data_IF_734499234566
#
_entry.id   IF_734499234566
#
_cell.length_a   1.000
_cell.length_b   1.000
_cell.length_c   1.000
_cell.angle_alpha   90.00
_cell.angle_beta   90.00
_cell.angle_gamma   90.00
#
_symmetry.space_group_name_H-M   'P 1'
#
loop_
_entity.id
_entity.type
_entity.pdbx_description
1 polymer ?
#
# COMPACT_ATOMS: atom_id res chain seq x y z
N UNK A 1 50.96 -72.84 37.55
CA UNK A 1 51.40 -71.96 36.75
C UNK A 1 50.32 -71.56 35.75
N UNK A 2 49.84 -70.10 36.51
CA UNK A 2 48.84 -69.11 35.74
C UNK A 2 47.59 -69.41 35.11
N UNK A 3 46.20 -69.37 35.86
CA UNK A 3 45.08 -69.17 35.09
C UNK A 3 44.82 -68.19 34.62
N UNK A 4 43.85 -67.64 33.63
CA UNK A 4 42.69 -66.88 33.16
C UNK A 4 43.29 -65.40 33.10
N UNK A 5 43.04 -64.80 32.37
CA UNK A 5 42.22 -63.04 32.04
C UNK A 5 42.00 -62.81 30.62
N UNK A 6 40.38 -62.64 30.06
CA UNK A 6 40.44 -61.98 29.32
C UNK A 6 40.78 -60.56 28.89
N UNK A 7 40.96 -60.01 27.58
CA UNK A 7 40.73 -58.93 27.14
C UNK A 7 40.44 -58.59 26.18
N UNK A 8 39.37 -58.94 25.94
CA UNK A 8 38.63 -58.34 24.05
C UNK A 8 39.14 -56.64 24.11
N UNK A 9 40.31 -56.46 23.52
CA UNK A 9 40.79 -55.25 23.27
C UNK A 9 40.41 -54.35 21.78
N UNK A 10 38.85 -54.27 22.00
CA UNK A 10 38.74 -52.79 21.66
C UNK A 10 38.47 -52.43 19.84
N UNK A 11 37.25 -52.81 19.00
CA UNK A 11 37.40 -52.54 18.18
C UNK A 11 37.15 -50.74 18.56
N UNK A 12 37.71 -49.76 18.12
CA UNK A 12 38.00 -48.40 17.84
C UNK A 12 37.10 -48.22 16.69
N UNK A 13 35.67 -48.49 16.28
CA UNK A 13 35.08 -47.71 15.83
C UNK A 13 34.89 -46.31 15.28
N UNK A 14 35.94 -45.98 15.09
CA UNK A 14 36.10 -44.41 14.88
C UNK A 14 34.44 -43.99 13.31
N UNK A 15 33.67 -43.56 14.11
CA UNK A 15 32.38 -42.79 13.55
C UNK A 15 32.75 -41.09 13.68
N UNK A 16 33.93 -41.28 12.39
CA UNK A 16 33.56 -39.72 12.33
C UNK A 16 32.64 -39.18 11.76
N UNK A 17 32.00 -38.40 12.80
CA UNK A 17 30.92 -37.54 12.70
C UNK A 17 30.53 -37.39 11.56
N UNK A 18 29.53 -37.56 10.44
CA UNK A 18 29.40 -37.01 9.38
C UNK A 18 28.73 -35.52 9.58
N UNK A 19 29.48 -34.81 9.23
CA UNK A 19 29.11 -33.23 9.14
C UNK A 19 28.14 -33.34 8.19
N UNK A 20 27.16 -32.89 8.63
CA UNK A 20 26.13 -32.38 7.50
C UNK A 20 25.83 -31.76 6.51
N UNK A 21 26.33 -31.78 5.61
CA UNK A 21 26.46 -31.26 4.13
C UNK A 21 25.98 -29.57 4.46
N UNK A 22 25.99 -28.61 4.99
CA UNK A 22 25.52 -27.09 4.26
C UNK A 22 24.97 -27.34 3.39
N UNK A 23 24.13 -27.24 2.76
CA UNK A 23 23.90 -27.14 1.61
C UNK A 23 23.99 -25.61 1.25
N UNK A 24 24.96 -24.93 0.39
CA UNK A 24 24.96 -23.38 0.13
C UNK A 24 23.46 -23.27 -0.39
N UNK A 25 23.31 -22.02 -0.02
CA UNK A 25 22.25 -21.14 -1.06
C UNK A 25 22.51 -21.07 -2.54
N UNK A 26 21.52 -21.38 -3.24
CA UNK A 26 21.55 -21.47 -4.61
C UNK A 26 21.76 -20.09 -4.95
N UNK A 27 23.02 -19.89 -5.91
CA UNK A 27 23.42 -19.01 -5.89
C UNK A 27 22.72 -18.00 -6.87
N UNK A 28 21.34 -17.75 -7.27
CA UNK A 28 20.29 -17.07 -7.43
C UNK A 28 19.68 -16.30 -6.48
N UNK A 29 20.08 -16.92 -4.89
CA UNK A 29 19.52 -16.42 -4.05
C UNK A 29 20.11 -14.83 -3.47
N UNK A 30 21.99 -15.02 -3.91
CA UNK A 30 23.41 -14.69 -3.38
C UNK A 30 23.03 -13.16 -4.38
N UNK A 31 22.25 -12.85 -5.45
CA UNK A 31 22.14 -12.28 -6.52
C UNK A 31 20.98 -11.16 -6.39
N UNK A 32 19.37 -11.53 -5.38
CA UNK A 32 18.57 -11.06 -5.16
C UNK A 32 18.73 -10.61 -3.38
N UNK A 33 19.58 -10.94 -2.94
CA UNK A 33 20.23 -10.81 -2.04
C UNK A 33 20.40 -9.14 -1.55
N UNK A 34 21.03 -7.87 -2.04
CA UNK A 34 21.20 -6.63 -2.11
C UNK A 34 19.88 -5.98 -2.70
N UNK A 35 19.00 -6.31 -3.33
CA UNK A 35 17.55 -5.83 -3.57
C UNK A 35 16.70 -6.32 -2.42
N UNK A 36 16.35 -7.33 -1.90
CA UNK A 36 15.87 -7.64 -0.47
C UNK A 36 16.12 -6.94 0.74
N UNK A 37 17.45 -6.72 0.61
CA UNK A 37 18.05 -6.23 2.00
C UNK A 37 17.89 -4.64 1.96
N UNK A 38 18.05 -3.91 0.74
CA UNK A 38 17.68 -2.63 0.09
C UNK A 38 15.98 -2.59 0.47
N UNK A 39 15.37 -3.30 -0.15
CA UNK A 39 13.78 -3.10 0.20
C UNK A 39 12.98 -3.40 1.39
N UNK A 40 13.92 -4.38 2.16
CA UNK A 40 13.24 -4.24 3.86
C UNK A 40 14.11 -3.43 4.64
N UNK A 41 15.39 -3.20 4.26
CA UNK A 41 15.81 -1.45 5.16
C UNK A 41 14.92 -0.67 4.80
N UNK A 42 14.47 -0.15 3.63
CA UNK A 42 13.07 0.99 2.96
C UNK A 42 12.01 0.24 3.66
N UNK A 43 11.72 -0.94 3.68
CA UNK A 43 10.20 -0.79 4.65
C UNK A 43 10.56 -0.46 5.84
N UNK A 44 11.33 -1.73 6.63
CA UNK A 44 11.45 -1.92 7.76
C UNK A 44 11.35 -0.85 9.28
N UNK A 45 12.81 -0.20 8.37
CA UNK A 45 13.23 1.17 8.81
C UNK A 45 12.34 1.66 9.58
N UNK A 46 11.66 2.73 8.44
CA UNK A 46 10.35 3.46 8.89
C UNK A 46 8.97 2.89 9.44
N UNK A 47 8.57 1.66 8.92
CA UNK A 47 7.56 0.95 9.56
C UNK A 47 8.05 0.74 11.46
N UNK A 48 9.44 0.80 11.54
CA UNK A 48 9.54 0.56 13.63
C UNK A 48 9.66 1.78 13.72
N UNK A 49 10.02 2.36 13.09
CA UNK A 49 10.34 3.92 13.62
C UNK A 49 8.91 4.72 13.78
N UNK A 50 8.05 4.52 12.82
CA UNK A 50 6.62 4.63 12.72
C UNK A 50 5.64 4.25 14.11
N UNK A 51 6.04 2.95 13.78
CA UNK A 51 5.45 2.18 15.71
C UNK A 51 5.99 2.61 16.76
N UNK A 52 7.19 2.98 17.02
CA UNK A 52 7.70 3.73 18.10
C UNK A 52 6.66 4.87 18.38
N UNK A 53 7.11 5.83 17.12
CA UNK A 53 6.61 7.05 17.52
C UNK A 53 5.11 6.48 17.72
N UNK A 54 3.82 5.97 17.38
CA UNK A 54 2.65 5.69 17.62
C UNK A 54 2.53 5.75 19.38
N UNK A 55 3.51 4.72 20.02
CA UNK A 55 3.64 4.64 21.03
C UNK A 55 4.32 5.96 22.30
N UNK A 56 4.71 7.25 21.29
CA UNK A 56 5.21 8.42 21.97
C UNK A 56 4.21 9.16 22.13
N UNK A 57 4.33 10.46 22.87
CA UNK A 57 3.69 11.55 22.39
C UNK A 57 4.72 12.16 21.87
N UNK A 58 4.43 12.35 20.64
CA UNK A 58 4.65 13.58 19.60
C UNK A 58 4.50 14.71 19.54
N UNK A 59 4.90 16.09 19.93
CA UNK A 59 4.02 17.03 19.56
C UNK A 59 4.73 18.23 18.64
N UNK A 60 4.66 18.13 17.88
CA UNK A 60 5.01 18.81 16.45
C UNK A 60 5.53 20.45 17.02
N UNK A 61 4.52 20.61 17.43
CA UNK A 61 4.34 22.22 17.97
C UNK A 61 5.25 22.10 19.29
N UNK A 62 5.39 21.61 19.72
CA UNK A 62 6.19 21.81 20.76
C UNK A 62 7.85 21.63 20.77
N UNK A 63 8.75 22.07 20.48
CA UNK A 63 10.13 21.26 20.06
C UNK A 63 11.16 20.96 21.64
N UNK A 64 10.67 21.10 22.72
CA UNK A 64 10.95 20.92 23.99
C UNK A 64 10.14 19.73 24.51
N UNK A 65 9.35 18.94 23.56
CA UNK A 65 8.05 17.90 24.31
C UNK A 65 9.58 17.11 24.28
N UNK A 66 9.41 16.21 25.96
CA UNK A 66 10.32 15.31 26.11
C UNK A 66 9.64 13.95 25.29
N UNK A 67 10.17 12.74 24.70
CA UNK A 67 9.41 11.20 24.66
C UNK A 67 9.13 11.07 25.78
N UNK A 68 7.72 11.03 25.98
CA UNK A 68 7.04 10.40 26.84
C UNK A 68 6.25 8.84 25.82
N UNK A 69 7.06 7.70 26.85
CA UNK A 69 6.28 6.50 26.56
C UNK A 69 5.00 6.27 26.96
N UNK A 70 3.57 6.51 26.24
CA UNK A 70 2.45 6.76 26.74
C UNK A 70 1.59 5.67 26.36
N UNK A 71 2.08 4.39 25.79
CA UNK A 71 1.81 3.58 25.69
C UNK A 71 1.09 3.23 24.60
N UNK A 72 -0.51 2.89 24.95
CA UNK A 72 -1.78 2.98 24.08
C UNK A 72 -2.98 4.29 23.87
N UNK A 73 -2.37 5.13 24.52
CA UNK A 73 -2.95 6.47 24.93
C UNK A 73 -3.49 6.96 24.35
N UNK A 74 -2.39 7.14 22.92
CA UNK A 74 -3.06 7.68 21.24
C UNK A 74 -3.98 7.12 20.72
N UNK A 75 -3.93 5.81 20.80
CA UNK A 75 -4.94 4.99 20.33
C UNK A 75 -6.15 5.39 20.95
N UNK A 76 -6.38 5.03 22.12
CA UNK A 76 -7.78 5.16 22.57
C UNK A 76 -8.10 6.70 22.68
N UNK A 77 -7.46 7.82 22.73
CA UNK A 77 -7.68 9.14 22.34
C UNK A 77 -8.37 8.90 20.94
N UNK A 78 -7.54 8.49 19.83
CA UNK A 78 -8.61 8.73 18.49
C UNK A 78 -9.75 8.19 18.45
N UNK A 79 -9.80 6.69 19.31
CA UNK A 79 -11.21 6.07 19.17
C UNK A 79 -12.43 7.03 19.33
N UNK A 80 -11.92 7.98 20.31
CA UNK A 80 -13.13 8.78 21.28
C UNK A 80 -13.34 10.36 20.48
N UNK A 81 -12.53 10.80 19.49
CA UNK A 81 -12.67 11.75 18.49
C UNK A 81 -13.54 11.63 17.64
N UNK A 82 -14.47 12.27 17.50
CA UNK A 82 -15.62 12.54 16.54
C UNK A 82 -15.04 12.50 14.72
N UNK A 83 -14.52 13.41 15.04
CA UNK A 83 -13.23 13.76 13.40
C UNK A 83 -12.67 12.82 13.15
N UNK A 84 -12.29 11.50 13.81
CA UNK A 84 -11.69 10.22 12.98
C UNK A 84 -12.48 9.43 12.58
N UNK A 85 -13.86 9.04 13.27
CA UNK A 85 -14.95 8.43 12.78
C UNK A 85 -15.65 9.34 11.62
N UNK A 86 -15.91 10.62 11.74
CA UNK A 86 -15.90 11.26 10.25
C UNK A 86 -15.58 10.62 9.09
N UNK A 87 -13.72 11.27 9.69
CA UNK A 87 -13.26 10.48 7.97
C UNK A 87 -13.46 9.88 8.13
N UNK A 88 -12.92 8.46 8.72
CA UNK A 88 -13.55 7.20 8.88
C UNK A 88 -14.36 6.73 7.50
N UNK A 89 -15.57 7.17 8.05
CA UNK A 89 -17.14 7.23 7.47
C UNK A 89 -16.80 7.70 5.74
N UNK A 90 -16.36 8.65 5.83
CA UNK A 90 -16.33 9.68 4.52
C UNK A 90 -15.29 8.78 3.59
N UNK A 91 -13.86 8.68 4.17
CA UNK A 91 -13.16 7.30 3.43
C UNK A 91 -13.54 6.23 2.97
N UNK A 92 -13.94 5.47 3.94
CA UNK A 92 -15.01 4.22 3.93
C UNK A 92 -16.13 4.24 2.56
N UNK A 93 -17.32 5.57 2.71
CA UNK A 93 -18.05 5.72 1.89
C UNK A 93 -17.60 5.74 0.74
N UNK A 94 -16.97 6.70 0.42
CA UNK A 94 -15.65 6.88 -1.11
C UNK A 94 -14.80 6.09 -1.64
N UNK A 95 -14.47 4.92 -0.60
CA UNK A 95 -13.89 4.01 -1.21
C UNK A 95 -14.82 2.46 -1.96
N UNK A 96 -16.21 2.66 -1.29
CA UNK A 96 -17.33 1.82 -1.27
C UNK A 96 -17.52 2.34 -2.88
N UNK A 97 -18.16 3.35 -2.92
CA UNK A 97 -18.85 4.11 -3.85
C UNK A 97 -18.01 4.05 -5.27
N UNK A 98 -16.24 4.33 -4.90
CA UNK A 98 -15.61 4.89 -6.11
C UNK A 98 -15.59 2.55 -6.86
N UNK A 99 -14.86 1.61 -5.61
CA UNK A 99 -14.38 0.71 -6.25
C UNK A 99 -16.00 0.07 -7.17
N UNK A 100 -17.15 0.08 -6.20
CA UNK A 100 -18.69 -0.61 -6.99
C UNK A 100 -18.67 0.51 -8.24
N UNK A 101 -18.78 1.28 -8.32
CA UNK A 101 -19.13 2.25 -10.14
C UNK A 101 -18.12 1.42 -11.11
N UNK A 102 -16.36 1.51 -10.12
CA UNK A 102 -15.39 0.92 -11.27
C UNK A 102 -15.36 -0.12 -11.90
N UNK A 103 -15.74 -1.75 -10.93
CA UNK A 103 -16.13 -2.57 -11.13
C UNK A 103 -17.37 -2.74 -11.84
N UNK A 104 -18.59 -1.68 -11.98
CA UNK A 104 -19.64 -2.16 -12.63
C UNK A 104 -19.20 -1.29 -14.31
N UNK A 105 -18.57 -0.50 -14.02
CA UNK A 105 -18.46 0.33 -15.64
C UNK A 105 -17.01 -0.63 -16.06
N UNK A 106 -15.79 -1.49 -15.30
CA UNK A 106 -15.11 -1.92 -16.33
C UNK A 106 -15.43 -3.31 -16.69
N UNK A 107 -16.34 -3.87 -15.97
CA UNK A 107 -17.16 -5.35 -16.67
C UNK A 107 -17.96 -5.14 -17.67
N UNK A 108 -18.84 -3.32 -17.34
CA UNK A 108 -19.67 -3.32 -18.23
C UNK A 108 -19.02 -2.88 -19.68
N UNK A 109 -17.99 -2.29 -20.18
CA UNK A 109 -17.14 -1.95 -20.78
C UNK A 109 -16.50 -3.33 -21.43
N UNK A 110 -15.60 -4.29 -20.46
CA UNK A 110 -14.89 -5.31 -20.57
C UNK A 110 -16.27 -6.40 -21.60
N UNK A 111 -17.58 -6.64 -20.84
CA UNK A 111 -18.39 -7.19 -21.71
C UNK A 111 -18.94 -6.79 -23.54
N UNK A 112 -19.29 -5.56 -23.40
CA UNK A 112 -19.29 -4.75 -24.57
C UNK A 112 -17.91 -4.89 -25.65
N UNK A 113 -16.81 -5.03 -25.00
CA UNK A 113 -15.45 -5.12 -26.01
C UNK A 113 -15.45 -6.17 -26.17
N UNK A 114 -15.91 -7.50 -25.53
CA UNK A 114 -16.11 -8.68 -25.99
C UNK A 114 -16.33 -9.35 -27.19
N UNK A 115 -17.44 -8.84 -27.67
CA UNK A 115 -18.47 -8.68 -29.00
C UNK A 115 -17.44 -8.12 -30.14
N UNK A 116 -17.58 -8.47 -31.26
CA UNK A 116 -16.89 -8.45 -32.24
C UNK A 116 -16.72 -6.56 -32.82
N UNK A 117 -16.82 -5.96 -32.02
CA UNK A 117 -16.44 -4.42 -32.06
C UNK A 117 -16.25 -3.63 -33.12
N UNK A 118 -16.34 -3.60 -34.12
CA UNK A 118 -15.83 -2.98 -35.53
C UNK A 118 -14.81 -1.97 -34.99
N UNK A 119 -15.16 -1.08 -34.23
CA UNK A 119 -13.86 0.19 -33.69
C UNK A 119 -13.22 -0.43 -31.80
N UNK A 120 -12.98 -1.98 -32.10
CA UNK A 120 -12.41 -2.25 -30.99
C UNK A 120 -11.04 -1.66 -30.76
N UNK A 121 -9.98 -1.12 -31.55
CA UNK A 121 -8.89 -0.81 -31.27
C UNK A 121 -8.98 0.86 -30.86
N UNK A 122 -10.06 1.75 -31.22
CA UNK A 122 -9.89 3.11 -30.51
C UNK A 122 -10.59 3.02 -29.77
N UNK A 123 -11.10 2.12 -29.18
CA UNK A 123 -11.81 2.30 -27.38
C UNK A 123 -10.56 2.00 -26.55
N UNK A 124 -9.96 0.75 -27.15
CA UNK A 124 -9.05 0.52 -26.40
C UNK A 124 -7.90 1.49 -26.20
N UNK A 125 -7.47 2.26 -27.18
CA UNK A 125 -6.64 3.60 -27.13
C UNK A 125 -6.78 4.52 -26.53
N UNK A 126 -8.59 5.22 -26.32
CA UNK A 126 -9.40 5.90 -25.46
C UNK A 126 -9.57 5.25 -24.09
N UNK A 127 -9.33 3.96 -23.30
CA UNK A 127 -9.13 3.67 -22.20
C UNK A 127 -7.71 3.90 -21.55
N UNK A 128 -6.67 3.69 -22.63
CA UNK A 128 -5.39 3.51 -22.01
C UNK A 128 -4.69 4.75 -22.05
N UNK A 129 -5.04 6.23 -22.37
CA UNK A 129 -4.99 7.31 -22.83
C UNK A 129 -5.05 7.68 -20.91
N UNK A 130 -5.74 7.48 -20.25
CA UNK A 130 -6.04 8.16 -19.28
C UNK A 130 -4.73 7.29 -18.34
N UNK A 131 -4.62 6.41 -18.33
CA UNK A 131 -3.79 5.79 -17.43
C UNK A 131 -2.23 6.15 -17.77
N UNK A 132 -1.86 7.02 -19.28
CA UNK A 132 -0.74 7.41 -19.02
C UNK A 132 -0.49 8.68 -19.17
N UNK A 133 -1.54 9.63 -18.57
CA UNK A 133 -1.61 10.64 -17.84
C UNK A 133 -1.11 10.61 -16.36
N UNK A 134 -0.46 11.75 -16.27
CA UNK A 134 0.00 11.61 -14.89
C UNK A 134 -0.97 12.10 -13.66
N UNK A 135 -1.38 11.90 -12.58
CA UNK A 135 -2.67 12.16 -11.42
C UNK A 135 -2.74 13.72 -11.57
N UNK A 136 -1.57 14.46 -11.44
CA UNK A 136 -1.16 15.99 -11.29
C UNK A 136 -2.17 16.57 -12.64
N UNK A 137 -1.98 16.40 -13.47
CA UNK A 137 -2.67 17.05 -15.05
C UNK A 137 -4.46 16.42 -15.19
N UNK A 138 -4.45 15.35 -14.51
CA UNK A 138 -5.96 14.87 -13.99
C UNK A 138 -6.75 16.16 -13.40
N UNK A 139 -5.93 16.14 -12.14
CA UNK A 139 -6.67 17.18 -11.37
C UNK A 139 -6.43 18.44 -11.72
N UNK A 140 -5.72 19.15 -12.49
CA UNK A 140 -5.71 20.24 -13.15
C UNK A 140 -6.80 20.68 -13.83
N UNK A 141 -7.04 19.58 -15.06
CA UNK A 141 -7.89 19.64 -15.67
C UNK A 141 -9.62 19.55 -15.05
N UNK A 142 -9.89 18.94 -13.90
CA UNK A 142 -10.81 18.91 -13.22
C UNK A 142 -10.99 20.22 -12.52
N UNK A 143 -10.00 20.89 -12.29
CA UNK A 143 -9.76 22.18 -11.51
C UNK A 143 -10.47 23.21 -12.53
N UNK A 144 -9.86 23.11 -13.67
CA UNK A 144 -10.29 23.92 -14.59
C UNK A 144 -12.07 23.69 -14.54
N UNK A 145 -12.36 22.50 -15.39
CA UNK A 145 -13.76 21.87 -15.49
C UNK A 145 -14.81 22.70 -14.49
N UNK A 146 -14.13 22.27 -13.18
CA UNK A 146 -15.00 22.72 -12.04
C UNK A 146 -15.21 24.24 -11.81
N UNK A 147 -14.19 25.07 -12.17
CA UNK A 147 -14.23 26.61 -12.33
C UNK A 147 -15.49 27.84 -11.84
N UNK A 148 -15.81 27.71 -11.28
CA UNK A 148 -17.04 28.38 -10.72
C UNK A 148 -17.40 29.70 -11.77
N UNK A 149 -17.13 30.30 -12.52
CA UNK A 149 -16.87 31.41 -13.18
C UNK A 149 -16.82 31.33 -14.35
N UNK A 150 -15.89 30.23 -15.09
CA UNK A 150 -15.87 29.63 -16.59
C UNK A 150 -15.99 28.45 -16.86
N UNK A 151 -16.18 27.42 -15.60
CA UNK A 151 -15.95 26.04 -16.24
C UNK A 151 -17.31 25.66 -16.63
N UNK A 152 -16.80 24.36 -17.62
CA UNK A 152 -17.69 23.97 -18.80
C UNK A 152 -18.64 23.19 -18.00
N UNK A 153 -18.46 22.50 -17.08
CA UNK A 153 -19.29 21.92 -16.05
C UNK A 153 -20.42 22.89 -15.81
N UNK A 154 -20.21 24.12 -15.19
CA UNK A 154 -21.40 25.01 -14.38
C UNK A 154 -21.62 25.56 -15.91
N UNK A 155 -21.39 26.02 -17.31
CA UNK A 155 -21.21 26.24 -18.41
C UNK A 155 -23.01 24.85 -18.81
N UNK A 156 -22.68 23.37 -18.64
CA UNK A 156 -23.37 22.84 -19.03
C UNK A 156 -24.36 22.76 -18.00
N UNK A 157 -24.60 23.24 -17.28
CA UNK A 157 -25.72 23.01 -15.88
C UNK A 157 -26.49 24.08 -16.44
N UNK A 158 -25.75 25.24 -16.88
CA UNK A 158 -26.89 26.25 -17.01
C UNK A 158 -27.94 26.30 -18.63
N UNK A 159 -27.09 25.55 -19.46
CA UNK A 159 -28.29 25.25 -20.53
C UNK A 159 -29.24 24.17 -20.19
N UNK A 160 -29.54 23.57 -18.67
CA UNK A 160 -30.54 23.04 -18.03
C UNK A 160 -31.63 23.84 -17.44
N UNK A 161 -31.09 24.79 -17.10
CA UNK A 161 -31.00 25.77 -15.95
C UNK A 161 -30.68 25.95 -14.60
N UNK A 162 -29.48 25.54 -14.29
CA UNK A 162 -28.96 25.15 -13.16
C UNK A 162 -28.32 25.55 -12.73
N UNK A 163 -28.12 26.82 -11.77
CA UNK A 163 -27.17 27.25 -11.43
C UNK A 163 -25.73 26.80 -10.63
N UNK A 164 -24.45 26.92 -11.59
CA UNK A 164 -23.67 25.90 -10.81
C UNK A 164 -23.37 26.44 -9.46
N UNK A 165 -23.46 25.28 -8.67
CA UNK A 165 -22.39 25.79 -7.18
C UNK A 165 -21.38 26.15 -7.37
N UNK A 166 -20.59 26.89 -6.52
CA UNK A 166 -19.54 26.84 -5.98
C UNK A 166 -18.57 25.53 -5.67
N UNK A 167 -18.13 24.81 -6.43
CA UNK A 167 -17.81 23.21 -6.19
C UNK A 167 -16.59 23.28 -5.59
N UNK A 168 -15.73 24.23 -5.25
CA UNK A 168 -14.53 24.57 -5.22
C UNK A 168 -14.42 25.63 -3.50
N UNK A 169 -15.29 26.22 -3.31
CA UNK A 169 -15.47 27.25 -2.40
C UNK A 169 -15.31 27.52 -1.03
N UNK A 170 -15.02 25.49 -0.58
CA UNK A 170 -14.56 25.43 0.60
C UNK A 170 -12.82 24.72 0.88
N UNK A 171 -12.31 25.34 -0.42
CA UNK A 171 -10.89 25.20 0.00
C UNK A 171 -10.28 26.37 0.08
#
# INVERSE_FOLDING_TARGET
MAASSETFGGQATSRTASAAPRRPLPPQLLLLLPTVIVLLALTIYPTIYSFTLSLNTWNMSNRNAVWEFVGLANYAQILQDARFWNAAQVTGTYMVGTIATQLVLGLGIALLLQRQVLAAGLVRTALLLPMMTTPVVVGLIWRFMFNPTQGIVNYLLSLVGISGPNWLGGL
#
